data_IF_280922659277
#
_entry.id   IF_280922659277
#
_cell.length_a   1.000
_cell.length_b   1.000
_cell.length_c   1.000
_cell.angle_alpha   90.00
_cell.angle_beta   90.00
_cell.angle_gamma   90.00
#
_symmetry.space_group_name_H-M   'P 1'
#
loop_
_entity.id
_entity.type
_entity.pdbx_description
1 polymer ?
#
# COMPACT_ATOMS: atom_id res chain seq x y z
N UNK A 1 -69.91 -28.80 -12.96
CA UNK A 1 -68.40 -28.29 -13.75
C UNK A 1 -67.71 -27.49 -13.00
N UNK A 2 -66.42 -28.26 -11.69
CA UNK A 2 -65.90 -27.18 -10.89
C UNK A 2 -64.56 -26.76 -11.52
N UNK A 3 -64.98 -25.89 -12.03
CA UNK A 3 -63.25 -25.22 -12.49
C UNK A 3 -61.88 -24.90 -11.13
N UNK A 4 -61.34 -25.50 -11.42
CA UNK A 4 -59.76 -25.37 -10.86
C UNK A 4 -59.44 -24.22 -11.38
N UNK A 5 -59.41 -23.05 -10.08
CA UNK A 5 -57.92 -22.15 -10.76
C UNK A 5 -56.72 -22.57 -9.62
N UNK A 6 -55.52 -22.74 -10.57
CA UNK A 6 -54.43 -23.21 -10.15
C UNK A 6 -53.86 -21.95 -9.84
N UNK A 7 -53.02 -21.19 -8.69
CA UNK A 7 -52.24 -20.36 -8.54
C UNK A 7 -51.19 -20.70 -8.89
N UNK A 8 -50.21 -20.02 -9.95
CA UNK A 8 -48.69 -20.24 -9.79
C UNK A 8 -48.60 -18.94 -8.58
N UNK A 9 -47.52 -19.41 -7.71
CA UNK A 9 -46.92 -18.25 -6.86
C UNK A 9 -45.53 -18.73 -7.18
N UNK A 10 -45.41 -17.06 -8.67
CA UNK A 10 -44.08 -16.93 -8.57
C UNK A 10 -42.88 -16.21 -7.54
N UNK A 11 -42.00 -16.93 -7.16
CA UNK A 11 -41.31 -16.86 -5.98
C UNK A 11 -40.12 -15.37 -6.85
N UNK A 12 -40.09 -14.45 -6.28
CA UNK A 12 -38.89 -13.68 -6.92
C UNK A 12 -37.65 -14.07 -5.64
N UNK A 13 -36.40 -14.62 -6.30
CA UNK A 13 -35.46 -14.69 -5.93
C UNK A 13 -34.88 -13.35 -5.63
N UNK A 14 -35.10 -12.65 -4.09
CA UNK A 14 -33.82 -11.16 -4.44
C UNK A 14 -32.79 -11.38 -4.10
N UNK A 15 -31.74 -11.21 -5.19
CA UNK A 15 -30.38 -11.31 -5.08
C UNK A 15 -29.86 -10.51 -4.12
N UNK A 16 -29.81 -11.36 -3.15
CA UNK A 16 -28.88 -9.71 -2.42
C UNK A 16 -27.30 -9.56 -2.31
N UNK A 17 -26.83 -8.86 -2.99
CA UNK A 17 -25.53 -8.36 -3.48
C UNK A 17 -25.11 -8.34 -2.63
N UNK A 18 -24.62 -9.04 -1.45
CA UNK A 18 -23.56 -8.69 -0.31
C UNK A 18 -22.76 -7.53 -0.83
N UNK A 19 -21.99 -6.80 0.16
CA UNK A 19 -21.08 -6.12 -0.49
C UNK A 19 -19.57 -6.64 -0.68
N UNK A 20 -19.19 -6.59 -2.01
CA UNK A 20 -17.99 -7.30 -2.69
C UNK A 20 -16.58 -6.67 -1.34
N UNK A 21 -16.49 -7.36 -0.22
CA UNK A 21 -15.26 -6.33 0.32
C UNK A 21 -13.70 -6.93 -0.70
N UNK A 22 -13.21 -6.05 -0.57
CA UNK A 22 -11.66 -6.32 -1.32
C UNK A 22 -11.03 -7.40 -0.97
N UNK A 23 -10.62 -8.42 -1.57
CA UNK A 23 -9.78 -10.02 -0.44
C UNK A 23 -8.45 -9.32 -0.80
N UNK A 24 -7.84 -9.37 0.33
CA UNK A 24 -6.27 -8.75 0.46
C UNK A 24 -5.61 -10.02 -0.25
N UNK A 25 -4.53 -9.73 -0.52
CA UNK A 25 -3.34 -11.06 -0.69
C UNK A 25 -3.28 -12.16 0.35
N UNK A 26 -3.54 -13.05 -0.62
CA UNK A 26 -3.47 -14.85 -0.20
C UNK A 26 -2.53 -15.80 -0.11
N UNK A 27 -1.74 -15.00 -1.15
CA UNK A 27 -0.71 -16.09 -1.56
C UNK A 27 0.69 -15.98 -1.30
N UNK A 28 1.18 -14.43 -1.57
CA UNK A 28 2.49 -14.18 -1.20
C UNK A 28 2.67 -13.84 0.48
N UNK A 29 3.61 -14.70 1.02
CA UNK A 29 4.04 -14.23 2.66
C UNK A 29 5.14 -14.08 2.26
N UNK A 30 6.33 -13.77 1.73
CA UNK A 30 7.28 -13.51 1.92
C UNK A 30 7.53 -12.10 1.30
N UNK A 31 7.74 -10.89 2.11
CA UNK A 31 8.45 -9.57 1.53
C UNK A 31 9.68 -9.74 0.59
N UNK A 32 10.37 -10.45 0.96
CA UNK A 32 11.35 -10.37 0.16
C UNK A 32 10.85 -11.21 -1.60
N UNK A 33 9.82 -12.13 -1.62
CA UNK A 33 9.20 -12.41 -2.77
C UNK A 33 8.88 -11.15 -2.90
N UNK A 34 8.28 -10.72 -2.57
CA UNK A 34 7.26 -9.46 -3.04
C UNK A 34 8.55 -8.65 -3.49
N UNK A 35 9.16 -7.81 -3.04
CA UNK A 35 10.34 -7.29 -3.53
C UNK A 35 10.64 -7.86 -5.09
N UNK A 36 11.21 -9.01 -5.12
CA UNK A 36 11.38 -9.67 -6.32
C UNK A 36 10.66 -9.51 -7.51
N UNK A 37 9.46 -9.86 -7.14
CA UNK A 37 8.55 -10.13 -7.97
C UNK A 37 7.91 -8.47 -9.10
N UNK A 38 7.97 -7.54 -7.27
CA UNK A 38 7.92 -5.87 -7.81
C UNK A 38 8.90 -5.70 -8.74
N UNK A 39 10.61 -5.97 -8.55
CA UNK A 39 11.26 -5.44 -10.09
C UNK A 39 11.16 -6.34 -10.88
N UNK A 40 10.83 -7.62 -11.12
CA UNK A 40 11.25 -8.24 -12.09
C UNK A 40 9.73 -8.03 -13.07
N UNK A 41 8.77 -8.58 -12.14
CA UNK A 41 7.45 -8.30 -12.93
C UNK A 41 6.18 -7.18 -13.44
N UNK A 42 6.57 -6.99 -12.47
CA UNK A 42 5.78 -5.21 -12.30
C UNK A 42 6.11 -3.91 -12.70
N UNK A 43 7.75 -3.44 -12.45
CA UNK A 43 8.06 -2.10 -13.05
C UNK A 43 9.52 -2.64 -13.23
N UNK A 44 9.33 -3.62 -14.05
CA UNK A 44 10.60 -4.31 -15.69
C UNK A 44 10.79 -2.87 -16.08
N UNK A 45 9.82 -2.57 -16.63
CA UNK A 45 9.99 -1.36 -17.68
C UNK A 45 9.57 0.04 -17.20
N UNK A 46 9.20 0.37 -15.72
CA UNK A 46 8.79 1.50 -15.40
C UNK A 46 9.61 1.34 -14.02
N UNK A 47 11.31 2.08 -14.03
CA UNK A 47 11.40 1.75 -13.35
C UNK A 47 11.76 3.97 -12.84
N UNK A 48 11.05 4.17 -12.09
CA UNK A 48 10.54 5.49 -11.61
C UNK A 48 10.19 4.99 -10.47
N UNK A 49 10.97 5.97 -9.22
CA UNK A 49 10.45 5.90 -7.97
C UNK A 49 8.93 6.55 -7.53
N UNK A 50 8.66 6.33 -6.61
CA UNK A 50 6.99 6.87 -6.05
C UNK A 50 7.30 8.39 -6.04
N UNK A 51 8.06 8.64 -4.56
CA UNK A 51 7.68 10.39 -4.27
C UNK A 51 9.00 11.41 -5.09
N UNK A 52 9.57 10.80 -5.63
CA UNK A 52 10.34 11.77 -6.02
C UNK A 52 10.87 11.70 -7.55
N UNK A 53 10.32 10.51 -8.34
CA UNK A 53 10.38 10.40 -10.01
C UNK A 53 11.52 9.75 -10.48
N UNK A 54 12.30 9.50 -9.50
CA UNK A 54 14.02 9.68 -9.54
C UNK A 54 13.86 7.75 -10.49
N UNK A 55 14.73 7.92 -11.25
CA UNK A 55 14.71 6.99 -12.03
C UNK A 55 15.73 5.73 -11.33
N UNK A 56 15.57 4.47 -11.74
CA UNK A 56 16.54 3.05 -11.16
C UNK A 56 16.81 2.54 -12.32
N UNK A 57 18.13 1.66 -12.09
CA UNK A 57 17.98 0.70 -12.93
C UNK A 57 18.06 -1.14 -12.24
N UNK A 58 18.23 -1.88 -13.04
CA UNK A 58 18.04 -2.81 -12.64
C UNK A 58 18.50 -3.73 -11.49
N UNK A 59 19.94 -2.73 -11.26
CA UNK A 59 20.50 -3.63 -9.97
C UNK A 59 20.03 -2.05 -8.66
N UNK A 60 18.76 -1.43 -8.64
CA UNK A 60 18.03 -0.81 -7.84
C UNK A 60 19.15 0.50 -7.37
N UNK A 61 19.82 1.41 -8.29
CA UNK A 61 21.16 2.19 -8.46
C UNK A 61 19.62 2.90 -8.53
N UNK A 62 19.89 4.29 -7.78
CA UNK A 62 19.05 5.45 -8.32
C UNK A 62 19.73 6.28 -8.50
N UNK A 63 19.07 7.08 -9.90
CA UNK A 63 19.89 8.30 -10.44
C UNK A 63 18.91 9.54 -9.54
N UNK A 64 19.49 10.28 -9.31
CA UNK A 64 19.01 11.30 -8.16
C UNK A 64 18.39 12.30 -9.13
N UNK A 65 17.06 13.15 -8.49
CA UNK A 65 16.98 14.29 -9.75
C UNK A 65 18.05 15.58 -9.12
N UNK A 66 18.00 16.35 -10.56
CA UNK A 66 18.82 17.44 -10.06
C UNK A 66 18.34 18.27 -8.85
N UNK A 67 18.75 18.64 -7.99
CA UNK A 67 18.79 19.47 -7.17
C UNK A 67 18.01 18.94 -5.77
N UNK A 68 17.99 17.26 -5.88
CA UNK A 68 17.98 16.23 -4.41
C UNK A 68 18.72 16.80 -3.63
N UNK A 69 18.39 16.88 -2.51
CA UNK A 69 19.16 17.08 -1.67
C UNK A 69 18.32 16.42 -0.04
N UNK A 70 19.50 15.75 0.71
CA UNK A 70 18.75 15.29 2.36
C UNK A 70 19.51 15.29 3.41
N UNK A 71 18.96 15.64 4.51
CA UNK A 71 20.33 15.96 5.88
C UNK A 71 20.45 14.67 6.30
N UNK A 72 19.46 13.67 5.94
CA UNK A 72 19.73 12.51 6.88
C UNK A 72 19.80 11.60 5.93
N UNK A 73 20.11 9.79 6.41
CA UNK A 73 19.93 8.69 5.53
C UNK A 73 20.82 8.82 4.39
N UNK A 74 21.92 9.59 4.06
CA UNK A 74 22.66 10.20 2.83
C UNK A 74 23.08 8.57 1.91
N UNK A 75 23.61 7.69 2.89
CA UNK A 75 23.71 6.56 2.40
C UNK A 75 22.26 5.95 1.66
N UNK A 76 21.42 6.05 1.80
CA UNK A 76 20.50 5.23 1.53
C UNK A 76 19.69 5.76 0.43
N UNK A 77 20.46 7.00 0.01
CA UNK A 77 19.62 7.54 -1.06
C UNK A 77 20.23 7.40 -2.49
N UNK A 78 21.40 6.85 -2.66
CA UNK A 78 22.02 6.22 -3.88
C UNK A 78 21.41 4.55 -4.24
N UNK A 79 19.88 4.20 -3.22
CA UNK A 79 19.31 2.65 -3.55
C UNK A 79 17.89 3.11 -3.59
N UNK A 80 17.24 2.35 -4.38
CA UNK A 80 15.71 1.75 -3.93
C UNK A 80 15.58 0.99 -2.94
N UNK A 81 14.14 1.39 -2.28
CA UNK A 81 13.90 0.64 -1.31
C UNK A 81 12.48 0.43 -1.60
N UNK A 82 12.09 -0.43 -0.79
CA UNK A 82 10.20 -0.88 -1.34
C UNK A 82 9.50 -0.65 0.38
N UNK A 83 9.06 0.95 -0.29
CA UNK A 83 8.51 1.66 0.30
C UNK A 83 6.60 0.79 0.93
N UNK A 84 6.06 0.40 2.26
CA UNK A 84 5.14 0.45 2.59
C UNK A 84 4.32 1.88 2.88
N UNK A 85 3.23 2.47 1.82
CA UNK A 85 2.38 3.53 1.98
C UNK A 85 1.41 3.42 3.18
N UNK A 86 0.91 2.09 3.37
CA UNK A 86 0.50 1.94 5.28
C UNK A 86 1.66 1.23 5.62
N UNK A 87 2.23 1.88 6.88
CA UNK A 87 3.29 1.38 7.40
C UNK A 87 2.92 0.40 8.04
N UNK A 88 4.14 -0.95 7.85
CA UNK A 88 4.05 -2.32 8.60
C UNK A 88 3.85 -2.59 10.07
N UNK A 89 4.49 -0.59 10.91
CA UNK A 89 3.88 -0.41 12.30
C UNK A 89 2.22 -0.55 12.47
N UNK A 90 1.60 0.38 11.24
CA UNK A 90 0.36 0.52 11.80
C UNK A 90 -0.65 -0.25 11.53
N UNK A 91 -0.44 -1.35 11.02
CA UNK A 91 -1.53 -2.94 11.17
C UNK A 91 -0.88 -3.70 11.52
N UNK A 92 0.68 -3.62 12.07
CA UNK A 92 1.70 -4.64 12.83
C UNK A 92 1.14 -4.63 14.40
N UNK A 93 0.72 -3.28 14.93
CA UNK A 93 0.22 -3.21 15.99
C UNK A 93 -1.00 -3.65 16.48
N UNK A 94 -1.92 -4.32 15.40
CA UNK A 94 -3.64 -4.80 15.75
C UNK A 94 -3.26 -6.38 16.39
N UNK A 95 -1.71 -6.87 15.77
CA UNK A 95 -0.98 -8.49 16.26
C UNK A 95 -0.62 -8.13 17.57
N UNK A 96 -0.75 -9.37 18.43
CA UNK A 96 -0.58 -9.65 19.89
C UNK A 96 1.31 -9.88 20.00
N UNK A 97 1.47 -10.62 19.09
CA UNK A 97 3.17 -11.24 18.46
C UNK A 97 3.59 -9.69 18.22
N UNK A 98 3.54 -8.36 17.62
CA UNK A 98 4.25 -7.58 17.70
C UNK A 98 4.20 -6.52 19.04
N UNK A 99 3.23 -6.51 19.32
CA UNK A 99 2.90 -5.92 20.74
C UNK A 99 3.60 -6.38 22.14
N UNK A 100 3.32 -7.75 21.84
CA UNK A 100 4.00 -8.89 23.68
C UNK A 100 5.24 -9.60 23.11
N UNK A 101 5.07 -10.44 21.97
CA UNK A 101 5.78 -11.08 21.71
C UNK A 101 4.80 -12.44 21.16
N UNK A 102 5.72 -13.63 21.52
CA UNK A 102 5.72 -14.89 21.23
C UNK A 102 6.76 -15.94 21.84
N UNK A 103 5.74 -16.61 22.67
CA UNK A 103 7.05 -17.96 23.17
C UNK A 103 7.93 -18.31 22.14
N UNK A 104 7.71 -17.99 20.66
CA UNK A 104 8.36 -18.97 19.26
C UNK A 104 9.39 -17.81 19.10
N UNK A 105 9.58 -16.54 19.48
CA UNK A 105 10.26 -15.23 19.54
C UNK A 105 11.35 -15.66 20.25
N UNK A 106 12.06 -16.25 20.29
CA UNK A 106 13.43 -16.29 20.93
C UNK A 106 14.56 -16.50 19.86
N UNK A 107 16.12 -15.45 20.31
CA UNK A 107 17.17 -16.11 19.44
C UNK A 107 17.59 -17.26 19.69
N UNK A 108 18.87 -17.50 18.92
CA UNK A 108 19.70 -18.34 19.57
C UNK A 108 20.30 -18.37 20.67
N UNK A 109 20.59 -16.92 21.41
CA UNK A 109 21.13 -16.62 22.63
C UNK A 109 20.22 -16.56 23.65
N UNK A 110 18.80 -17.14 23.84
CA UNK A 110 17.42 -17.15 24.70
C UNK A 110 16.77 -16.24 24.72
N UNK A 111 17.32 -15.09 24.28
CA UNK A 111 16.57 -13.55 24.74
C UNK A 111 15.18 -13.32 23.32
N UNK A 112 14.53 -13.20 24.36
CA UNK A 112 13.28 -13.22 23.49
C UNK A 112 12.88 -11.72 22.58
N UNK A 113 12.22 -11.40 21.89
CA UNK A 113 12.08 -10.73 20.77
C UNK A 113 10.76 -10.38 20.61
N UNK A 114 10.22 -9.23 20.07
CA UNK A 114 9.07 -8.78 19.71
C UNK A 114 8.59 -7.72 18.35
N UNK A 115 7.96 -7.15 18.19
CA UNK A 115 7.76 -6.25 16.57
C UNK A 115 8.25 -6.92 15.16
N UNK A 116 8.16 -6.14 14.38
CA UNK A 116 8.24 -6.53 12.91
C UNK A 116 9.01 -8.68 13.20
N UNK A 117 9.91 -8.48 13.45
CA UNK A 117 10.53 -9.58 13.51
C UNK A 117 9.66 -11.01 13.77
N UNK A 118 9.22 -10.47 15.19
CA UNK A 118 8.29 -12.00 16.03
C UNK A 118 7.10 -11.89 15.20
N UNK A 119 6.25 -10.75 14.71
CA UNK A 119 4.79 -11.48 13.91
C UNK A 119 5.56 -11.68 12.03
N UNK A 120 6.41 -11.24 11.64
CA UNK A 120 6.95 -12.06 10.76
C UNK A 120 7.31 -13.54 10.91
N UNK A 121 7.65 -13.83 12.07
CA UNK A 121 8.47 -15.04 12.14
C UNK A 121 7.00 -16.50 12.87
N UNK A 122 5.97 -15.39 13.45
CA UNK A 122 4.74 -16.63 14.22
C UNK A 122 3.51 -16.33 12.82
N UNK A 123 2.96 -15.09 12.18
CA UNK A 123 1.93 -14.95 12.57
C UNK A 123 1.73 -14.58 10.79
N UNK A 124 0.87 -15.59 9.91
CA UNK A 124 0.71 -15.70 8.93
C UNK A 124 0.02 -14.53 8.13
N UNK A 125 -1.07 -14.33 8.56
CA UNK A 125 -2.04 -13.03 8.55
C UNK A 125 -1.08 -11.24 8.07
N UNK A 126 0.15 -11.51 9.00
CA UNK A 126 0.77 -10.29 9.15
C UNK A 126 1.71 -10.12 7.91
N UNK A 127 2.51 -11.81 7.54
CA UNK A 127 2.84 -12.16 6.30
C UNK A 127 2.51 -11.55 5.01
N UNK A 128 1.40 -12.23 4.92
CA UNK A 128 0.81 -11.36 3.71
C UNK A 128 0.16 -10.28 3.84
N UNK A 129 0.05 -9.33 4.72
CA UNK A 129 0.08 -7.93 4.65
C UNK A 129 1.15 -7.31 3.90
N UNK A 130 2.00 -7.66 5.10
CA UNK A 130 3.13 -7.01 5.05
C UNK A 130 3.94 -6.95 3.18
N UNK A 131 3.61 -8.33 2.39
CA UNK A 131 4.06 -8.72 1.54
C UNK A 131 2.37 -8.67 -0.02
N UNK A 132 1.71 -7.79 0.72
CA UNK A 132 0.88 -7.23 0.00
C UNK A 132 1.29 -6.24 -1.16
N UNK A 133 1.32 -6.35 -2.62
CA UNK A 133 1.96 -5.62 -4.01
C UNK A 133 1.72 -4.58 -3.80
N UNK A 134 -0.07 -4.03 -3.95
CA UNK A 134 -0.89 -3.12 -3.71
C UNK A 134 -0.25 -2.14 -2.80
N UNK A 135 0.25 -2.31 -1.78
CA UNK A 135 0.75 -1.82 -0.61
C UNK A 135 2.04 -1.19 -0.70
N UNK A 136 3.12 -1.91 -1.73
CA UNK A 136 4.40 -1.90 -1.83
C UNK A 136 4.63 -0.94 -3.31
N UNK A 137 6.19 -0.20 -2.90
CA UNK A 137 6.35 1.23 -4.06
C UNK A 137 7.80 1.53 -4.06
N UNK A 138 8.49 1.34 -4.96
CA UNK A 138 9.77 2.33 -5.19
C UNK A 138 10.11 3.45 -4.85
N UNK A 139 10.71 3.50 -3.90
CA UNK A 139 11.23 5.03 -3.20
C UNK A 139 12.71 5.01 -3.11
N UNK A 140 12.88 5.85 -3.00
CA UNK A 140 14.49 6.69 -2.76
C UNK A 140 15.04 6.26 -1.14
N UNK A 141 15.66 5.38 -1.03
CA UNK A 141 16.28 4.63 0.37
C UNK A 141 15.95 5.50 1.66
N UNK A 142 16.55 6.92 1.28
CA UNK A 142 16.61 8.25 2.21
C UNK A 142 15.33 8.83 2.58
N UNK A 143 14.18 8.46 1.28
CA UNK A 143 13.09 9.49 1.55
C UNK A 143 12.13 8.12 2.06
N UNK A 144 12.25 7.05 1.90
CA UNK A 144 11.57 6.31 2.31
C UNK A 144 12.21 6.54 3.98
N UNK A 145 13.10 6.52 4.07
CA UNK A 145 13.56 6.20 5.53
C UNK A 145 13.04 7.40 6.64
N UNK A 146 13.27 8.62 6.23
CA UNK A 146 12.68 10.00 6.88
C UNK A 146 10.97 9.88 6.74
N UNK A 147 9.95 9.31 5.90
CA UNK A 147 8.83 9.39 6.09
C UNK A 147 8.64 8.23 7.10
N UNK A 148 9.50 7.06 7.13
CA UNK A 148 8.78 6.06 8.81
C UNK A 148 7.53 6.02 8.54
N UNK A 149 6.66 5.99 9.83
CA UNK A 149 5.33 5.47 10.31
C UNK A 149 4.54 6.73 10.10
N UNK A 150 4.97 7.84 9.75
CA UNK A 150 4.35 9.43 10.50
C UNK A 150 2.97 9.44 9.26
N UNK A 151 2.01 10.34 9.40
CA UNK A 151 0.79 10.00 8.77
C UNK A 151 0.80 10.93 7.59
N UNK A 152 -0.24 10.78 6.74
CA UNK A 152 -0.22 11.59 5.54
C UNK A 152 -1.38 12.65 6.04
N UNK A 153 -0.86 14.30 5.87
CA UNK A 153 -1.61 15.29 5.97
C UNK A 153 -0.99 16.20 4.52
N UNK A 154 -1.39 17.10 5.07
CA UNK A 154 -1.05 18.92 4.42
C UNK A 154 -0.78 19.70 5.51
N UNK A 155 1.15 20.26 4.99
CA UNK A 155 1.70 21.01 5.17
C UNK A 155 1.98 22.17 4.80
N UNK A 156 1.10 22.86 4.65
CA UNK A 156 1.23 24.40 3.31
C UNK A 156 2.40 25.11 3.79
N UNK A 157 2.95 25.22 5.30
CA UNK A 157 3.92 26.20 5.53
C UNK A 157 5.52 25.08 5.64
N UNK A 158 5.11 23.89 5.15
CA UNK A 158 6.40 23.74 5.34
C UNK A 158 7.15 23.40 3.65
N UNK A 159 8.11 23.77 3.91
CA UNK A 159 9.15 23.69 2.91
C UNK A 159 9.27 22.02 2.62
N UNK A 160 10.13 21.64 1.21
CA UNK A 160 10.56 20.45 1.50
C UNK A 160 11.66 20.53 1.47
N UNK A 161 11.81 18.86 1.82
CA UNK A 161 12.47 17.74 2.90
C UNK A 161 13.80 17.42 1.79
N UNK A 162 14.12 17.54 0.66
CA UNK A 162 14.39 17.05 0.31
C UNK A 162 14.44 17.47 -1.51
N UNK A 163 14.97 19.15 -1.42
CA UNK A 163 15.12 19.77 -2.36
C UNK A 163 14.19 19.71 -3.54
N UNK A 164 14.56 19.29 -4.64
CA UNK A 164 14.09 19.13 -5.89
C UNK A 164 12.76 18.64 -5.76
N UNK A 165 12.71 17.50 -4.80
CA UNK A 165 11.56 16.30 -4.39
C UNK A 165 10.42 17.11 -3.60
N UNK A 166 9.51 17.38 -3.83
CA UNK A 166 8.40 17.97 -3.66
C UNK A 166 7.65 17.04 -1.72
N UNK A 167 8.64 16.49 -1.29
CA UNK A 167 8.25 15.72 -0.46
C UNK A 167 8.52 16.50 0.96
N UNK A 168 7.32 16.82 1.76
CA UNK A 168 7.71 17.87 2.80
C UNK A 168 7.38 16.46 4.16
N UNK A 169 8.42 16.81 5.35
CA UNK A 169 7.89 16.84 6.69
C UNK A 169 8.37 17.35 7.55
N UNK A 170 7.18 17.35 8.60
CA UNK A 170 6.99 18.21 9.66
C UNK A 170 6.48 17.35 10.93
N UNK A 171 7.11 17.36 12.42
CA UNK A 171 7.00 16.36 13.49
C UNK A 171 6.35 15.24 12.95
N UNK A 172 5.68 14.31 12.90
CA UNK A 172 5.86 12.89 12.11
C UNK A 172 4.06 12.94 11.76
N UNK A 173 4.49 14.16 10.64
CA UNK A 173 3.55 14.24 9.69
C UNK A 173 4.24 14.34 8.33
N UNK A 174 3.25 13.71 7.29
CA UNK A 174 4.17 13.86 5.80
C UNK A 174 2.89 14.34 5.01
N UNK A 175 3.67 15.45 4.22
CA UNK A 175 3.07 15.84 3.10
C UNK A 175 3.15 15.57 1.45
N UNK A 176 2.75 14.41 1.04
CA UNK A 176 3.52 13.81 -0.14
C UNK A 176 3.36 14.68 -1.35
N UNK A 177 3.71 14.20 -2.51
CA UNK A 177 4.08 15.24 -3.73
C UNK A 177 2.65 14.90 -3.73
N UNK A 178 1.85 16.13 -5.19
CA UNK A 178 0.67 16.00 -5.36
C UNK A 178 0.48 14.99 -6.19
N UNK A 179 0.94 14.60 -7.02
CA UNK A 179 1.07 13.78 -8.15
C UNK A 179 0.92 12.27 -7.71
N UNK A 180 1.09 12.02 -6.71
CA UNK A 180 1.55 10.68 -5.57
C UNK A 180 0.18 10.53 -4.67
N UNK A 181 -0.76 11.50 -4.45
CA UNK A 181 -2.11 11.65 -3.42
C UNK A 181 -2.91 10.38 -3.70
N UNK A 182 -3.33 10.39 -4.95
CA UNK A 182 -4.00 9.37 -5.66
C UNK A 182 -3.95 8.18 -5.37
N UNK A 183 -3.18 7.58 -5.60
CA UNK A 183 -2.23 6.50 -5.50
C UNK A 183 -1.99 6.01 -4.14
N UNK A 184 -1.69 6.97 -3.26
CA UNK A 184 -1.54 7.29 -1.88
C UNK A 184 -3.22 6.28 -1.50
N UNK A 185 -3.31 7.49 -1.78
CA UNK A 185 -4.97 7.25 -0.69
C UNK A 185 -5.88 5.96 -1.42
N UNK A 186 -6.29 5.67 -2.35
CA UNK A 186 -6.19 4.55 -3.24
C UNK A 186 -5.72 2.89 -2.60
N UNK A 187 -4.33 3.21 -2.26
CA UNK A 187 -3.99 2.09 -1.35
C UNK A 187 -4.41 2.08 -0.06
N UNK A 188 -4.40 3.18 0.86
CA UNK A 188 -5.06 3.22 1.86
C UNK A 188 -6.22 2.75 2.34
N UNK A 189 -7.03 3.05 1.05
CA UNK A 189 -8.34 2.55 1.24
C UNK A 189 -8.90 1.10 0.92
N UNK A 190 -8.10 0.53 0.37
CA UNK A 190 -7.86 -1.01 -0.02
C UNK A 190 -7.13 -2.13 1.03
N UNK A 191 -6.38 -1.23 1.52
CA UNK A 191 -5.70 -1.79 2.75
C UNK A 191 -6.88 -1.98 3.71
N UNK A 192 -7.32 -1.03 4.28
CA UNK A 192 -8.55 -1.09 5.39
C UNK A 192 -9.80 -2.38 4.92
N UNK A 193 -10.07 -1.71 3.39
CA UNK A 193 -11.42 -2.75 3.12
C UNK A 193 -10.62 -4.20 2.86
N UNK A 194 -9.27 -4.28 2.64
CA UNK A 194 -8.78 -5.85 2.56
C UNK A 194 -8.46 -6.94 3.70
N UNK A 195 -8.17 -5.63 5.05
CA UNK A 195 -7.73 -6.03 5.44
C UNK A 195 -8.86 -5.54 7.43
N UNK A 196 -9.25 -6.39 7.69
CA UNK A 196 -10.19 -6.06 8.78
C UNK A 196 -9.62 -5.50 10.09
N UNK A 197 -8.14 -6.31 10.44
CA UNK A 197 -7.41 -5.47 11.27
C UNK A 197 -6.34 -4.24 11.37
N UNK A 198 -6.84 -3.49 9.94
CA UNK A 198 -6.21 -2.45 9.78
C UNK A 198 -6.94 -1.20 10.11
N UNK A 199 -7.09 -0.23 10.98
CA UNK A 199 -8.35 0.75 10.30
C UNK A 199 -7.21 2.21 10.51
N UNK A 200 -7.82 2.75 9.95
CA UNK A 200 -7.53 4.20 9.85
C UNK A 200 -8.20 5.08 10.66
N UNK A 201 -8.13 6.21 11.21
CA UNK A 201 -8.52 7.05 11.94
C UNK A 201 -10.00 8.14 11.17
N UNK A 202 -10.83 8.77 12.17
CA UNK A 202 -11.77 8.94 10.76
C UNK A 202 -11.51 10.20 10.02
N UNK A 203 -10.22 11.28 10.67
CA UNK A 203 -9.74 12.46 9.88
C UNK A 203 -8.40 11.62 8.46
N UNK A 204 -7.86 10.90 8.68
CA UNK A 204 -7.35 9.61 7.96
C UNK A 204 -7.98 9.44 6.96
N UNK A 205 -9.11 8.89 7.13
CA UNK A 205 -10.10 8.44 6.12
C UNK A 205 -10.93 9.50 5.43
N UNK A 206 -10.98 10.29 5.73
CA UNK A 206 -11.59 11.54 5.54
C UNK A 206 -10.94 12.09 4.38
N UNK A 207 -9.59 12.25 5.04
CA UNK A 207 -8.70 13.33 3.70
C UNK A 207 -8.39 12.00 3.05
N UNK A 208 -8.03 10.51 2.97
CA UNK A 208 -7.65 9.58 1.71
C UNK A 208 -9.08 9.57 0.86
N UNK A 209 -10.24 9.72 1.44
CA UNK A 209 -11.68 9.61 0.39
C UNK A 209 -11.16 11.34 -0.68
N UNK A 210 -11.02 12.42 0.41
CA UNK A 210 -11.16 13.50 -0.83
C UNK A 210 -10.09 13.06 -1.56
N UNK A 211 -8.51 12.69 -1.02
CA UNK A 211 -7.41 12.47 -2.27
C UNK A 211 -7.82 11.75 -3.44
N UNK A 212 -8.72 10.60 -2.91
CA UNK A 212 -9.25 9.67 -4.43
C UNK A 212 -9.98 10.30 -5.30
N UNK A 213 -10.88 11.22 -4.64
CA UNK A 213 -11.56 11.93 -5.22
C UNK A 213 -10.87 13.21 -6.23
N UNK A 214 -10.21 13.75 -5.85
CA UNK A 214 -8.98 15.01 -6.28
C UNK A 214 -8.35 14.80 -6.93
N UNK A 215 -7.82 13.74 -7.18
CA UNK A 215 -6.67 13.03 -7.29
C UNK A 215 -6.79 11.74 -8.64
N UNK A 216 -7.16 11.84 -9.80
CA UNK A 216 -7.25 10.71 -10.49
C UNK A 216 -5.92 9.69 -10.95
N UNK A 217 -6.46 8.52 -11.22
CA UNK A 217 -5.46 7.96 -11.65
C UNK A 217 -5.10 8.06 -13.07
N UNK A 218 -3.82 7.21 -13.18
CA UNK A 218 -2.78 7.49 -14.53
C UNK A 218 -2.97 6.14 -15.04
N UNK A 219 -2.15 5.93 -16.12
CA UNK A 219 -2.01 5.37 -16.61
C UNK A 219 -1.14 3.72 -16.23
N UNK A 220 -0.14 4.44 -15.87
CA UNK A 220 0.78 3.62 -15.45
C UNK A 220 0.35 2.82 -13.87
N UNK A 221 -0.69 4.10 -13.08
CA UNK A 221 -1.28 2.88 -12.06
C UNK A 221 -2.77 1.76 -12.44
N UNK A 222 -3.21 2.51 -13.55
CA UNK A 222 -4.06 0.90 -13.71
C UNK A 222 -2.75 -0.06 -14.47
N UNK A 223 -2.32 0.04 -15.11
CA UNK A 223 -1.09 -0.99 -15.58
C UNK A 223 -0.69 -1.77 -14.77
N UNK A 224 -0.57 -0.95 -13.90
CA UNK A 224 0.68 -1.51 -12.30
C UNK A 224 -0.63 -2.63 -11.69
N UNK A 225 -1.49 -1.69 -11.45
CA UNK A 225 -2.96 -2.77 -10.67
C UNK A 225 -3.53 -4.11 -11.62
N UNK A 226 -3.64 -3.88 -12.84
CA UNK A 226 -3.49 -4.79 -13.53
C UNK A 226 -2.37 -6.46 -13.57
N UNK A 227 -1.47 -5.67 -13.51
CA UNK A 227 -0.02 -6.80 -13.09
C UNK A 227 -0.03 -7.36 -12.20
N UNK A 228 -0.05 -6.19 -10.98
CA UNK A 228 -0.56 -6.97 -9.85
C UNK A 228 -1.44 -7.79 -9.68
N UNK A 229 -2.94 -7.55 -10.09
CA UNK A 229 -3.83 -8.64 -10.01
C UNK A 229 -3.86 -9.71 -10.82
N UNK A 230 -2.80 -9.83 -12.11
CA UNK A 230 -2.32 -11.33 -12.62
C UNK A 230 -1.62 -12.44 -11.52
N UNK A 231 -1.16 -11.15 -11.14
CA UNK A 231 0.26 -12.17 -10.45
C UNK A 231 -0.32 -12.79 -8.56
N UNK A 232 -0.74 -11.54 -8.25
CA UNK A 232 -1.59 -11.88 -6.49
C UNK A 232 -2.56 -12.68 -6.03
N UNK A 233 -3.36 -12.22 -7.70
CA UNK A 233 -5.04 -13.09 -7.64
C UNK A 233 -5.87 -12.32 -7.11
N UNK A 234 -5.65 -11.30 -6.33
CA UNK A 234 -6.94 -9.91 -6.05
C UNK A 234 -6.71 -8.65 -6.84
N UNK A 235 -7.55 -8.01 -6.62
CA UNK A 235 -8.26 -6.80 -7.08
C UNK A 235 -8.17 -5.43 -6.23
N UNK A 236 -7.23 -4.73 -6.49
CA UNK A 236 -7.65 -3.02 -6.13
C UNK A 236 -8.81 -2.33 -6.32
N UNK A 237 -10.38 -2.90 -5.64
CA UNK A 237 -11.40 -1.99 -6.46
C UNK A 237 -11.08 -0.52 -6.58
N UNK A 238 -10.72 0.21 -5.94
CA UNK A 238 -10.26 1.73 -6.01
C UNK A 238 -9.51 2.13 -6.88
N UNK A 239 -8.59 1.37 -7.06
CA UNK A 239 -7.76 1.28 -8.54
C UNK A 239 -8.31 1.05 -10.04
N UNK A 240 -9.25 0.00 -10.25
CA UNK A 240 -9.99 -0.93 -10.59
C UNK A 240 -10.98 -0.01 -11.59
N UNK A 241 -11.77 0.54 -10.37
CA UNK A 241 -13.11 1.46 -10.45
C UNK A 241 -12.34 2.86 -10.96
N UNK A 242 -11.84 3.72 -10.48
CA UNK A 242 -10.93 4.76 -11.15
C UNK A 242 -10.61 4.85 -12.66
N UNK A 243 -9.79 3.40 -12.88
CA UNK A 243 -9.33 3.25 -14.39
C UNK A 243 -10.45 3.25 -14.91
N UNK A 244 -11.78 2.18 -14.97
CA UNK A 244 -12.99 2.42 -15.41
C UNK A 244 -13.47 3.55 -15.83
N UNK A 245 -13.83 4.62 -14.71
CA UNK A 245 -14.35 5.88 -14.93
C UNK A 245 -13.23 6.65 -15.79
N UNK A 246 -12.29 6.49 -16.00
CA UNK A 246 -11.16 7.35 -17.23
C UNK A 246 -11.16 6.82 -18.19
N UNK A 247 -11.72 5.58 -18.45
CA UNK A 247 -10.92 4.64 -19.97
C UNK A 247 -10.04 4.55 -20.38
N UNK A 248 -9.53 3.88 -18.74
CA UNK A 248 -7.96 3.11 -18.95
C UNK A 248 -7.35 1.80 -18.88
N UNK A 249 -7.18 1.39 -19.56
CA UNK A 249 -6.81 -0.08 -19.94
C UNK A 249 -6.25 -0.65 -18.42
#
# INVERSE_FOLDING_TARGET
MQKLFSLFLAATLAATTAPLWAQGNTTIESFSKAKKILEQDVYYDHRVTFYCLAEFDSKKNVTLPEGFTTQKHQKRAARVEWEHVVPAENFGRAFVEWREGDPRCVRSSGKSFKGRACAEKVNREFRLMQADLYNLYPAIGAVNAARSNYRYTMLPEAASSFGSCPMKISGRAVEPPEYTRGAIARTMLYMQDAYPLYKMSSAQQKLMTAWNTMYPVDRWECLRAERIEKIQGNENPFVKEACRKADLP
#
